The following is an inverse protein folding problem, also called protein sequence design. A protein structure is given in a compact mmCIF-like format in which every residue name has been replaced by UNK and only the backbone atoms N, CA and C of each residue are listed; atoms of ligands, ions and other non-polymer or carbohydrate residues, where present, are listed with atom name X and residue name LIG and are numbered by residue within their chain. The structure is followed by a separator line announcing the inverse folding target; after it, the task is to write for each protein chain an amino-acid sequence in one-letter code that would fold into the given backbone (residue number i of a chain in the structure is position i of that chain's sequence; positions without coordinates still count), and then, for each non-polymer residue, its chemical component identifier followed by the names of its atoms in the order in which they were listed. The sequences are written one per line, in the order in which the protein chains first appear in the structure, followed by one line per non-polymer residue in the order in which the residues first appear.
data_IF_774008619418
#
_entry.id   IF_774008619418
#
_cell.length_a   1.000
_cell.length_b   1.000
_cell.length_c   1.000
_cell.angle_alpha   90.00
_cell.angle_beta   90.00
_cell.angle_gamma   90.00
#
_symmetry.space_group_name_H-M   'P 1'
#
loop_
_entity.id
_entity.type
_entity.pdbx_description
1 polymer ?
#
# COMPACT_ATOMS: atom_id res chain seq x y z
N UNK A 1 4.02 -12.84 -0.54
CA UNK A 1 4.85 -11.08 -0.38
C UNK A 1 3.73 -10.72 0.63
N UNK A 2 4.68 -10.36 1.54
CA UNK A 2 3.85 -9.56 2.50
C UNK A 2 3.28 -8.53 2.39
N UNK A 3 1.69 -8.44 2.44
CA UNK A 3 0.85 -7.07 2.10
C UNK A 3 0.56 -6.14 3.06
N UNK A 4 -0.38 -4.79 3.14
CA UNK A 4 -1.29 -4.10 3.97
C UNK A 4 -1.51 -5.13 5.38
N UNK A 5 -2.14 -6.09 4.87
CA UNK A 5 -2.78 -6.83 6.30
C UNK A 5 -1.80 -7.09 6.29
N UNK A 6 -1.18 -7.90 6.44
CA UNK A 6 0.17 -8.41 7.33
C UNK A 6 0.65 -7.24 8.18
N UNK A 7 0.74 -6.48 7.79
CA UNK A 7 1.18 -5.20 8.58
C UNK A 7 0.53 -4.75 9.58
N UNK A 8 -0.92 -4.58 9.32
CA UNK A 8 -1.72 -4.78 10.44
C UNK A 8 -2.06 -5.58 11.46
N UNK A 9 -1.67 -6.88 10.80
CA UNK A 9 -1.32 -7.95 12.18
C UNK A 9 -0.14 -8.02 12.94
N UNK A 10 0.80 -7.26 12.14
CA UNK A 10 1.91 -7.30 13.15
C UNK A 10 1.71 -6.04 14.02
N UNK A 11 0.94 -4.86 13.86
CA UNK A 11 1.03 -3.81 14.66
C UNK A 11 -0.20 -4.46 15.60
N UNK A 12 -1.35 -5.23 15.56
CA UNK A 12 -1.96 -6.17 16.29
C UNK A 12 -1.02 -6.88 17.36
N UNK A 13 -0.32 -7.44 16.92
CA UNK A 13 0.38 -8.54 17.87
C UNK A 13 1.23 -7.49 18.87
N UNK A 14 1.93 -6.48 18.29
CA UNK A 14 2.42 -5.52 18.87
C UNK A 14 1.97 -4.93 19.99
N UNK A 15 0.68 -4.21 19.87
CA UNK A 15 -0.07 -3.98 20.70
C UNK A 15 -0.38 -4.54 21.98
N UNK A 16 -0.88 -5.91 21.50
CA UNK A 16 -0.99 -7.14 22.70
C UNK A 16 -0.14 -7.76 23.24
N UNK A 17 1.20 -7.93 22.44
CA UNK A 17 2.40 -7.34 23.34
C UNK A 17 2.93 -6.53 24.34
N UNK A 18 2.30 -5.50 24.07
CA UNK A 18 2.58 -4.24 25.12
C UNK A 18 1.76 -4.64 26.08
N UNK A 19 0.23 -4.85 25.96
CA UNK A 19 -0.51 -5.00 26.73
C UNK A 19 -0.22 -5.66 27.88
N UNK A 20 0.38 -7.25 27.69
CA UNK A 20 0.75 -8.56 28.16
C UNK A 20 2.29 -8.56 28.65
N UNK A 21 3.20 -7.16 28.31
CA UNK A 21 3.91 -7.12 28.78
C UNK A 21 5.31 -7.61 27.80
N UNK A 22 4.84 -8.83 27.11
CA UNK A 22 6.29 -9.60 26.72
C UNK A 22 6.75 -8.42 25.67
N UNK A 23 5.94 -7.61 25.36
CA UNK A 23 7.12 -6.20 24.08
C UNK A 23 6.98 -4.71 24.92
N UNK A 24 8.24 -4.68 24.97
CA UNK A 24 8.31 -3.06 25.73
C UNK A 24 8.42 -1.80 25.09
N UNK A 25 7.65 -0.95 25.34
CA UNK A 25 7.45 0.19 24.79
C UNK A 25 8.40 0.76 23.96
N UNK A 26 9.08 1.00 24.45
CA UNK A 26 10.92 1.49 23.19
C UNK A 26 10.49 0.38 21.82
N UNK A 27 10.65 -1.32 22.11
CA UNK A 27 10.34 -2.21 21.20
C UNK A 27 8.67 -1.90 20.37
N UNK A 28 7.97 -1.34 20.75
CA UNK A 28 6.93 -1.26 19.96
C UNK A 28 6.57 0.47 19.20
N UNK A 29 7.69 1.17 20.06
CA UNK A 29 8.22 2.14 19.28
C UNK A 29 8.66 2.05 17.76
N UNK A 30 9.59 1.27 17.65
CA UNK A 30 10.53 0.90 17.39
C UNK A 30 10.21 0.24 15.34
N UNK A 31 8.60 -0.55 15.95
CA UNK A 31 8.19 -1.64 15.04
C UNK A 31 7.14 -0.59 14.24
N UNK A 32 6.40 0.45 15.19
CA UNK A 32 5.69 1.78 14.92
C UNK A 32 6.44 2.32 13.64
N UNK A 33 7.63 2.83 13.65
CA UNK A 33 8.40 4.06 13.35
C UNK A 33 8.78 3.09 11.65
N UNK A 34 9.16 1.46 11.70
CA UNK A 34 9.23 0.65 10.61
C UNK A 34 7.91 0.47 9.83
N UNK A 35 6.80 0.16 10.39
CA UNK A 35 5.54 0.53 9.78
C UNK A 35 5.07 1.71 9.21
N UNK A 36 5.58 2.65 9.57
CA UNK A 36 5.36 4.13 8.71
C UNK A 36 6.07 4.69 7.69
N UNK A 37 7.23 4.11 7.49
CA UNK A 37 8.03 3.95 6.65
C UNK A 37 7.41 3.27 5.34
N UNK A 38 7.00 1.73 5.86
CA UNK A 38 6.53 0.72 4.87
C UNK A 38 5.42 1.23 4.34
N UNK A 39 4.53 2.31 5.31
CA UNK A 39 3.07 2.88 4.44
C UNK A 39 3.76 4.05 3.79
N UNK A 40 4.50 4.94 3.86
CA UNK A 40 5.01 5.81 3.06
C UNK A 40 5.63 5.30 1.91
N UNK A 41 6.17 4.30 2.02
CA UNK A 41 7.03 3.64 0.76
C UNK A 41 5.82 2.90 0.03
N UNK A 42 4.23 2.59 0.12
CA UNK A 42 3.69 2.12 -0.53
C UNK A 42 2.20 3.13 -0.86
N UNK A 43 2.14 4.42 -0.29
CA UNK A 43 1.90 5.11 -0.98
C UNK A 43 2.64 6.08 -2.01
N UNK A 44 3.69 6.01 -2.18
CA UNK A 44 4.43 6.42 -3.44
C UNK A 44 4.58 5.49 -4.48
N UNK A 45 4.76 4.44 -3.86
CA UNK A 45 4.34 3.28 -5.62
C UNK A 45 2.88 3.80 -5.93
N UNK A 46 1.69 4.29 -5.25
CA UNK A 46 0.45 3.98 -5.84
C UNK A 46 0.13 5.41 -6.40
N UNK A 47 1.48 6.09 -5.63
CA UNK A 47 1.35 7.91 -6.62
C UNK A 47 2.04 8.00 -7.65
N UNK A 48 3.35 6.90 -7.97
CA UNK A 48 3.67 6.79 -9.37
C UNK A 48 3.02 5.79 -10.07
N UNK A 49 2.33 4.71 -9.81
CA UNK A 49 1.49 4.31 -10.45
C UNK A 49 0.58 5.10 -11.17
N UNK A 50 -0.45 5.83 -10.69
CA UNK A 50 -1.48 6.91 -10.96
C UNK A 50 -0.88 7.85 -11.94
N UNK A 51 0.60 8.72 -11.72
CA UNK A 51 1.44 9.45 -12.47
C UNK A 51 2.02 8.96 -14.28
N UNK A 52 1.92 7.39 -14.13
CA UNK A 52 2.76 7.23 -15.42
C UNK A 52 1.51 6.37 -15.96
N UNK A 53 0.13 6.36 -15.63
CA UNK A 53 -1.08 5.81 -15.90
C UNK A 53 -1.44 3.92 -16.14
N UNK A 54 -0.52 3.48 -14.70
CA UNK A 54 -0.34 2.23 -15.03
C UNK A 54 0.83 1.44 -15.55
N UNK A 55 1.69 2.18 -16.60
CA UNK A 55 3.16 1.92 -16.46
C UNK A 55 4.23 1.15 -15.89
N UNK A 56 3.57 2.05 -14.72
CA UNK A 56 4.70 1.07 -13.19
C UNK A 56 4.25 0.22 -12.81
N UNK A 57 4.78 -0.80 -12.49
CA UNK A 57 4.57 -1.74 -12.53
C UNK A 57 5.15 -2.54 -10.60
N UNK A 58 5.12 -1.44 -10.05
CA UNK A 58 5.69 -1.63 -8.78
C UNK A 58 7.43 -1.78 -8.67
N UNK A 59 7.75 -1.85 -7.51
CA UNK A 59 8.79 -2.02 -6.89
C UNK A 59 9.64 -3.56 -6.91
N UNK A 60 7.98 -4.25 -7.03
CA UNK A 60 7.61 -5.57 -6.24
C UNK A 60 7.36 -6.04 -4.43
N UNK A 61 7.36 -4.64 -4.04
CA UNK A 61 6.07 -3.91 -2.75
C UNK A 61 4.78 -4.00 -2.69
N UNK A 62 4.02 -3.62 -3.55
CA UNK A 62 2.67 -3.48 -3.91
C UNK A 62 2.25 -4.75 -5.03
N UNK A 63 1.47 -5.22 -5.24
CA UNK A 63 0.95 -5.56 -6.64
C UNK A 63 -0.38 -4.37 -6.53
N UNK A 64 0.09 -3.43 -7.51
CA UNK A 64 -0.56 -2.91 -8.69
C UNK A 64 -0.92 -3.33 -9.86
N UNK A 65 -2.15 -3.40 -9.69
CA UNK A 65 -3.21 -3.73 -10.59
C UNK A 65 -3.27 -2.69 -11.82
N UNK A 66 -2.48 -3.17 -13.08
CA UNK A 66 -2.47 -1.96 -13.77
C UNK A 66 -3.47 -1.62 -14.75
N UNK A 67 -4.69 -1.76 -14.29
CA UNK A 67 -5.87 -1.34 -15.22
C UNK A 67 -5.79 0.04 -15.47
N UNK A 68 -5.49 0.71 -16.71
CA UNK A 68 -5.95 1.77 -17.00
C UNK A 68 -7.32 2.30 -17.33
N UNK A 69 -8.25 2.95 -16.44
CA UNK A 69 -9.36 3.48 -16.27
C UNK A 69 -9.24 4.54 -17.68
N UNK A 70 -9.24 4.04 -18.87
CA UNK A 70 -9.81 4.98 -19.97
C UNK A 70 -10.99 5.84 -19.71
N UNK A 71 -11.25 6.70 -19.52
CA UNK A 71 -12.21 7.33 -20.36
C UNK A 71 -12.63 7.00 -21.64
N UNK A 72 -14.11 6.26 -21.77
CA UNK A 72 -14.36 5.99 -23.74
C UNK A 72 -14.99 7.51 -23.73
N UNK A 73 -14.47 8.40 -24.33
CA UNK A 73 -14.43 8.94 -25.35
C UNK A 73 -15.04 8.93 -26.52
N UNK A 74 -16.10 8.65 -27.36
CA UNK A 74 -16.26 8.59 -28.36
C UNK A 74 -16.78 7.75 -29.20
N UNK A 75 -18.25 6.86 -28.49
CA UNK A 75 -19.15 6.41 -29.69
C UNK A 75 -20.14 7.51 -29.54
N UNK A 76 -20.18 8.30 -30.51
CA UNK A 76 -21.91 8.88 -31.07
C UNK A 76 -21.42 9.68 -32.41
N UNK A 77 -21.69 9.37 -33.83
CA UNK A 77 -20.98 10.36 -34.71
C UNK A 77 -20.76 9.86 -35.79
N UNK A 78 -21.38 8.57 -36.36
CA UNK A 78 -21.64 8.14 -37.60
C UNK A 78 -22.82 7.56 -37.81
N UNK A 79 -24.09 7.93 -38.17
CA UNK A 79 -24.97 7.69 -39.16
C UNK A 79 -25.22 8.46 -40.12
N UNK A 80 -24.59 8.34 -41.33
CA UNK A 80 -25.75 8.80 -42.57
C UNK A 80 -25.51 7.35 -43.74
#
# INVERSE_FOLDING_TARGET
MKNLNELREILGRTMEGVLNGSVTVDQAKAVATVAAEVNTTARLEVDMARATDGDFKGSGFLDVDPTPKRPQIGQEGRGR
#
